data_IF_409153268115
#
_entry.id   IF_409153268115
#
_cell.length_a   1.000
_cell.length_b   1.000
_cell.length_c   1.000
_cell.angle_alpha   90.00
_cell.angle_beta   90.00
_cell.angle_gamma   90.00
#
_symmetry.space_group_name_H-M   'P 1'
#
loop_
_entity.id
_entity.type
_entity.pdbx_description
1 polymer ?
#
# COMPACT_ATOMS: atom_id res chain seq x y z
N UNK A 1 22.15 9.28 14.01
CA UNK A 1 20.95 9.94 14.80
C UNK A 1 20.32 8.80 14.89
N UNK A 2 19.41 9.17 16.09
CA UNK A 2 18.72 7.98 16.71
C UNK A 2 16.92 7.57 15.91
N UNK A 3 16.92 6.66 15.26
CA UNK A 3 15.26 6.32 14.72
C UNK A 3 14.64 6.38 15.81
N UNK A 4 13.34 7.24 15.67
CA UNK A 4 12.35 7.32 16.74
C UNK A 4 11.36 6.66 16.16
N UNK A 5 10.86 6.23 15.36
CA UNK A 5 9.81 5.26 14.72
C UNK A 5 9.80 4.86 13.47
N UNK A 6 9.44 3.75 12.67
CA UNK A 6 9.58 3.53 11.64
C UNK A 6 7.77 2.69 10.89
N UNK A 7 7.62 3.55 10.15
CA UNK A 7 5.91 3.16 9.60
C UNK A 7 6.11 2.42 8.13
N UNK A 8 5.97 1.37 7.64
CA UNK A 8 6.01 0.42 7.09
C UNK A 8 4.81 0.19 6.03
N UNK A 9 4.65 0.83 5.45
CA UNK A 9 3.64 0.49 3.94
C UNK A 9 3.92 -0.28 2.84
N UNK A 10 2.82 -1.38 3.23
CA UNK A 10 3.20 -2.59 2.48
C UNK A 10 1.81 -2.50 1.33
N UNK A 11 2.26 -2.75 0.14
CA UNK A 11 0.92 -3.23 -1.24
C UNK A 11 0.62 -4.53 -0.62
N UNK A 12 -0.75 -4.87 -0.59
CA UNK A 12 -1.46 -6.03 -1.10
C UNK A 12 -0.51 -7.19 -1.99
N UNK A 13 -0.36 -8.28 -1.74
CA UNK A 13 -0.33 -9.40 -2.96
C UNK A 13 -1.21 -9.11 -4.02
N UNK A 14 -0.40 -10.29 -5.20
CA UNK A 14 -1.40 -10.70 -6.12
C UNK A 14 -2.81 -11.23 -5.87
N UNK A 15 -3.57 -10.61 -6.85
CA UNK A 15 -5.18 -10.57 -6.67
C UNK A 15 -5.03 -12.18 -7.55
N UNK A 16 -6.56 -12.85 -7.75
CA UNK A 16 -7.16 -13.72 -8.17
C UNK A 16 -7.87 -12.83 -9.17
N UNK A 17 -7.74 -12.24 -10.56
CA UNK A 17 -8.64 -11.69 -11.37
C UNK A 17 -8.83 -12.26 -12.66
N UNK A 18 -9.24 -13.17 -13.01
CA UNK A 18 -9.24 -13.69 -14.18
C UNK A 18 -9.81 -13.08 -15.79
N UNK A 19 -10.73 -11.89 -15.02
CA UNK A 19 -11.45 -11.50 -16.30
C UNK A 19 -10.90 -9.71 -16.48
N UNK A 20 -9.62 -9.46 -15.45
CA UNK A 20 -9.25 -8.88 -15.89
C UNK A 20 -9.85 -7.70 -15.43
N UNK A 21 -10.19 -7.30 -14.87
CA UNK A 21 -11.52 -5.99 -14.16
C UNK A 21 -10.53 -5.12 -13.25
N UNK A 22 -11.11 -3.92 -13.68
CA UNK A 22 -10.23 -2.98 -12.50
C UNK A 22 -11.16 -3.11 -11.55
N UNK A 23 -10.78 -3.84 -10.20
CA UNK A 23 -11.44 -4.17 -9.34
C UNK A 23 -11.38 -3.34 -8.10
N UNK A 24 -10.62 -1.88 -8.57
CA UNK A 24 -10.50 -0.47 -7.51
C UNK A 24 -11.25 -0.80 -5.63
N UNK A 25 -12.04 -0.54 -5.40
CA UNK A 25 -12.61 -0.45 -4.06
C UNK A 25 -13.36 -1.90 -3.82
N UNK A 26 -13.38 -2.90 -5.09
CA UNK A 26 -14.63 -4.30 -5.21
C UNK A 26 -14.27 -5.05 -4.18
N UNK A 27 -14.76 -5.46 -3.15
CA UNK A 27 -14.43 -6.11 -2.13
C UNK A 27 -14.12 -7.90 -2.34
N UNK A 28 -14.51 -8.54 -3.24
CA UNK A 28 -15.18 -10.06 -3.46
C UNK A 28 -13.84 -10.47 -4.02
N UNK A 29 -12.28 -9.18 -4.50
CA UNK A 29 -10.88 -9.62 -4.71
C UNK A 29 -10.28 -9.75 -3.95
N UNK A 30 -10.00 -11.82 -3.61
CA UNK A 30 -8.56 -11.52 -2.77
C UNK A 30 -7.73 -12.80 -3.16
N UNK A 31 -6.40 -12.71 -2.70
CA UNK A 31 -5.74 -12.68 -3.25
C UNK A 31 -5.40 -13.95 -4.09
N UNK A 32 -4.36 -14.56 -5.16
CA UNK A 32 -4.85 -15.76 -5.85
C UNK A 32 -3.41 -16.56 -4.88
N UNK A 33 -3.14 -17.87 -5.23
CA UNK A 33 -2.05 -18.80 -5.06
C UNK A 33 -0.45 -18.26 -4.58
N UNK A 34 -0.61 -17.37 -6.10
CA UNK A 34 1.12 -16.72 -5.76
C UNK A 34 0.72 -15.28 -5.20
N UNK A 35 -0.97 -14.51 -4.72
CA UNK A 35 -0.68 -13.64 -3.74
C UNK A 35 -0.48 -14.19 -2.12
N UNK A 36 -1.06 -15.52 -1.96
CA UNK A 36 -0.79 -15.87 -0.45
C UNK A 36 0.71 -16.73 -0.37
N UNK A 37 1.29 -16.86 -1.39
CA UNK A 37 2.68 -17.24 -1.14
C UNK A 37 3.75 -15.90 -1.16
N UNK A 38 3.28 -14.51 -1.82
CA UNK A 38 3.58 -13.37 -1.56
C UNK A 38 3.31 -12.68 -0.32
N UNK A 39 2.27 -12.89 0.17
CA UNK A 39 1.82 -13.05 1.71
C UNK A 39 2.46 -13.26 2.91
N UNK A 40 3.07 -14.77 2.56
CA UNK A 40 3.97 -15.43 3.51
C UNK A 40 5.39 -15.23 3.52
N UNK A 41 5.69 -14.99 2.38
CA UNK A 41 7.07 -14.41 2.08
C UNK A 41 7.59 -12.77 2.65
N UNK A 42 6.50 -12.13 2.47
CA UNK A 42 6.42 -10.62 3.24
C UNK A 42 6.78 -10.64 4.79
N UNK A 43 5.66 -11.47 5.11
CA UNK A 43 5.90 -11.92 6.85
C UNK A 43 6.87 -12.21 6.95
N UNK A 44 7.95 -13.99 6.77
CA UNK A 44 8.81 -13.75 6.61
C UNK A 44 10.39 -13.04 6.67
N UNK A 45 10.44 -12.26 5.50
CA UNK A 45 10.92 -10.84 5.70
C UNK A 45 11.38 -10.24 6.94
N UNK A 46 9.91 -9.56 6.87
CA UNK A 46 9.87 -9.00 8.65
C UNK A 46 10.17 -9.95 10.13
N UNK A 47 9.89 -11.06 9.79
CA UNK A 47 10.78 -11.58 11.04
C UNK A 47 12.08 -12.05 11.11
N UNK A 48 12.69 -12.32 9.90
CA UNK A 48 14.11 -11.69 9.63
C UNK A 48 14.75 -10.60 9.98
N UNK A 49 14.18 -9.70 9.32
CA UNK A 49 14.03 -8.67 9.23
C UNK A 49 14.34 -8.09 11.49
N UNK A 50 12.86 -8.51 12.04
CA UNK A 50 13.12 -8.85 12.96
C UNK A 50 14.15 -9.15 14.10
N UNK A 51 14.37 -10.33 13.56
CA UNK A 51 15.62 -11.30 14.23
C UNK A 51 16.71 -10.76 13.88
N UNK A 52 17.39 -9.50 13.14
CA UNK A 52 18.45 -9.58 12.83
C UNK A 52 18.66 -7.95 13.81
N UNK A 53 17.42 -7.03 14.03
CA UNK A 53 17.52 -5.71 14.30
C UNK A 53 17.04 -5.38 16.01
N UNK A 54 16.41 -6.64 15.89
CA UNK A 54 15.76 -6.98 17.51
C UNK A 54 14.83 -6.44 17.39
N UNK A 55 14.31 -5.65 16.17
CA UNK A 55 12.97 -4.92 16.72
C UNK A 55 11.79 -5.54 15.55
N UNK A 56 10.92 -5.93 16.45
CA UNK A 56 9.33 -6.38 15.96
C UNK A 56 8.79 -5.29 15.98
N UNK A 57 7.33 -5.58 14.92
CA UNK A 57 6.19 -4.48 14.98
C UNK A 57 5.68 -4.60 15.98
N UNK A 58 5.05 -3.42 16.64
CA UNK A 58 4.22 -3.32 17.65
C UNK A 58 2.79 -3.14 17.07
N UNK A 59 2.90 -2.79 15.75
CA UNK A 59 1.09 -2.44 15.85
C UNK A 59 1.02 -3.02 13.88
N UNK A 60 0.10 -4.37 13.54
CA UNK A 60 -0.24 -4.59 12.09
C UNK A 60 -1.27 -4.06 11.81
N UNK A 61 -1.46 -3.13 10.54
CA UNK A 61 -2.91 -2.76 10.48
C UNK A 61 -3.24 -3.09 8.96
N UNK A 62 -4.34 -2.88 9.01
CA UNK A 62 -4.80 -3.65 7.07
C UNK A 62 -5.93 -2.45 6.39
N UNK A 63 -6.32 -2.20 5.71
CA UNK A 63 -6.99 -2.00 4.64
C UNK A 63 -8.27 -2.72 4.49
N UNK A 64 -9.46 -2.34 4.84
CA UNK A 64 -10.83 -3.55 4.79
C UNK A 64 -10.94 -4.35 4.11
N UNK A 65 -9.89 -4.47 2.69
CA UNK A 65 -10.75 -4.91 1.44
C UNK A 65 -9.93 -6.40 1.62
N UNK A 66 -10.24 -7.05 1.34
CA UNK A 66 -10.16 -8.92 1.40
C UNK A 66 -8.54 -9.23 0.97
N UNK A 67 -8.25 -8.83 -0.13
CA UNK A 67 -6.58 -8.67 -0.78
C UNK A 67 -5.46 -7.97 0.24
N UNK A 68 -5.53 -6.77 1.01
CA UNK A 68 -5.15 -6.48 2.35
C UNK A 68 -4.84 -6.92 3.62
N UNK A 69 -6.33 -7.54 3.94
CA UNK A 69 -6.61 -8.68 5.11
C UNK A 69 -5.43 -9.70 4.83
N UNK A 70 -5.89 -10.59 3.89
CA UNK A 70 -5.02 -11.88 3.54
C UNK A 70 -3.58 -11.55 3.48
N UNK A 71 -3.07 -10.26 3.00
CA UNK A 71 -1.75 -10.04 3.35
C UNK A 71 -0.99 -9.74 4.58
N UNK A 72 -1.73 -9.38 5.25
CA UNK A 72 -1.74 -8.76 6.47
C UNK A 72 -1.92 -10.27 7.51
N UNK A 73 -2.32 -10.90 7.29
CA UNK A 73 -2.35 -12.14 8.37
C UNK A 73 -1.56 -13.00 8.52
N UNK A 74 -0.87 -13.36 7.59
CA UNK A 74 0.51 -14.08 8.04
C UNK A 74 1.54 -13.13 8.91
N UNK A 75 1.58 -11.94 8.58
CA UNK A 75 2.38 -10.72 9.20
C UNK A 75 2.05 -10.73 10.74
N UNK A 76 0.82 -10.21 10.98
CA UNK A 76 -0.05 -10.11 12.35
C UNK A 76 0.42 -11.61 12.74
N UNK A 77 -0.37 -12.62 12.14
CA UNK A 77 0.14 -14.31 13.17
C UNK A 77 1.91 -14.55 13.18
N UNK A 78 2.41 -14.08 12.78
CA UNK A 78 3.74 -14.09 12.88
C UNK A 78 4.93 -13.21 14.55
N UNK A 79 3.80 -12.19 14.61
CA UNK A 79 4.51 -11.42 15.68
C UNK A 79 3.00 -11.71 16.83
N UNK A 80 2.51 -12.66 16.50
CA UNK A 80 1.32 -12.13 17.81
C UNK A 80 0.58 -11.03 17.98
N UNK A 81 0.29 -11.03 17.17
CA UNK A 81 -0.32 -9.29 17.17
C UNK A 81 -2.04 -9.23 16.37
N UNK A 82 -2.74 -8.93 17.00
CA UNK A 82 -4.20 -8.47 16.49
C UNK A 82 -3.77 -7.70 15.39
N UNK A 83 -4.32 -8.15 14.10
CA UNK A 83 -4.40 -7.45 12.65
C UNK A 83 -5.40 -6.04 13.21
N UNK A 84 -5.54 -4.94 13.06
CA UNK A 84 -6.10 -3.57 13.07
C UNK A 84 -6.41 -3.42 11.67
N UNK A 85 -8.43 -3.49 11.70
CA UNK A 85 -8.75 -3.02 10.58
C UNK A 85 -8.90 -1.47 9.99
N UNK A 86 -8.00 -0.76 9.38
CA UNK A 86 -8.10 0.69 8.88
C UNK A 86 -8.68 0.98 7.95
N UNK A 87 -10.06 1.72 7.99
CA UNK A 87 -10.48 1.82 6.69
C UNK A 87 -10.22 3.39 6.12
N UNK A 88 -9.31 3.93 6.69
CA UNK A 88 -8.68 5.22 5.77
C UNK A 88 -7.12 4.39 5.00
N UNK A 89 -6.76 3.26 5.02
CA UNK A 89 -5.82 2.26 4.21
C UNK A 89 -6.45 2.32 2.88
N UNK A 90 -7.99 2.23 2.69
CA UNK A 90 -8.51 2.30 1.21
C UNK A 90 -7.65 2.64 -0.01
N UNK A 91 -7.87 1.76 -0.83
CA UNK A 91 -7.65 2.16 -2.38
C UNK A 91 -8.22 3.29 -2.74
N UNK A 92 -7.68 4.17 -3.89
CA UNK A 92 -8.45 5.64 -4.21
C UNK A 92 -9.89 5.02 -5.02
N UNK A 93 -10.68 5.45 -5.11
CA UNK A 93 -12.16 5.62 -5.73
C UNK A 93 -11.48 5.97 -7.47
N UNK A 94 -12.01 4.70 -7.82
CA UNK A 94 -11.81 4.87 -9.36
C UNK A 94 -13.48 5.03 -10.27
N UNK A 95 -13.97 5.79 -10.32
CA UNK A 95 -15.20 6.03 -11.70
C UNK A 95 -15.03 4.83 -12.55
N UNK A 96 -14.03 4.07 -13.01
CA UNK A 96 -13.99 3.09 -13.92
C UNK A 96 -13.65 1.83 -12.94
N UNK A 97 -14.14 1.44 -11.90
CA UNK A 97 -14.37 0.31 -11.08
C UNK A 97 -15.36 -0.74 -12.17
N UNK A 98 -15.04 -1.79 -11.61
CA UNK A 98 -16.04 -2.69 -12.66
C UNK A 98 -15.37 -3.15 -14.17
N UNK A 99 -15.08 -1.98 -14.88
CA UNK A 99 -14.95 -2.27 -16.15
C UNK A 99 -13.70 -3.00 -16.15
N UNK A 100 -13.56 -4.33 -17.33
CA UNK A 100 -12.64 -4.83 -17.78
C UNK A 100 -12.21 -4.07 -19.27
N UNK A 101 -10.23 -4.27 -19.67
CA UNK A 101 -10.39 -3.66 -20.83
C UNK A 101 -10.71 -1.65 -21.04
N UNK A 102 -10.16 -1.29 -20.21
CA UNK A 102 -10.68 0.50 -19.81
C UNK A 102 -10.43 1.43 -21.15
N UNK A 103 -8.96 1.14 -21.39
CA UNK A 103 -8.20 1.85 -22.66
C UNK A 103 -9.75 1.25 -23.90
N UNK A 104 -9.91 0.57 -24.11
CA UNK A 104 -10.91 -0.24 -25.24
C UNK A 104 -12.36 0.47 -24.99
N UNK A 105 -12.59 0.45 -23.85
CA UNK A 105 -13.97 1.01 -23.33
C UNK A 105 -13.62 2.70 -23.68
N UNK A 106 -13.06 3.14 -23.29
CA UNK A 106 -13.22 4.50 -23.16
C UNK A 106 -12.97 5.09 -24.86
N UNK A 107 -12.55 4.19 -25.86
CA UNK A 107 -12.88 4.40 -27.31
C UNK A 107 -13.59 4.30 -27.92
N UNK A 108 -14.65 3.49 -27.45
CA UNK A 108 -15.85 3.07 -27.75
C UNK A 108 -17.01 3.83 -27.37
N UNK A 109 -16.21 4.27 -25.96
CA UNK A 109 -17.77 5.02 -25.33
C UNK A 109 -17.54 5.96 -24.77
N UNK A 110 -17.79 7.64 -25.45
CA UNK A 110 -17.16 8.84 -25.83
C UNK A 110 -17.79 9.44 -24.16
N UNK A 111 -18.88 9.05 -24.11
CA UNK A 111 -19.77 9.85 -22.66
C UNK A 111 -18.66 9.42 -21.93
N UNK A 112 -17.68 8.87 -21.23
CA UNK A 112 -16.81 8.54 -20.35
C UNK A 112 -15.82 9.82 -20.60
N UNK A 113 -15.64 10.29 -21.35
CA UNK A 113 -14.49 11.33 -21.86
C UNK A 113 -14.25 12.68 -20.64
N UNK A 114 -15.36 13.24 -20.44
CA UNK A 114 -15.40 14.28 -19.42
C UNK A 114 -15.02 13.91 -17.88
N UNK A 115 -14.75 12.60 -18.07
CA UNK A 115 -14.33 11.81 -16.61
C UNK A 115 -12.51 11.88 -16.84
N UNK A 116 -12.00 12.22 -18.02
CA UNK A 116 -10.81 12.24 -18.16
C UNK A 116 -10.15 13.49 -18.34
N UNK A 117 -10.96 14.74 -17.82
CA UNK A 117 -10.74 15.94 -18.20
C UNK A 117 -9.65 16.49 -17.78
N UNK A 118 -9.46 16.26 -16.09
CA UNK A 118 -8.31 16.81 -15.60
C UNK A 118 -7.20 15.46 -14.82
N UNK A 119 -6.10 15.62 -15.56
CA UNK A 119 -5.23 14.53 -15.14
C UNK A 119 -4.13 15.03 -13.98
N UNK A 120 -4.14 16.38 -13.97
CA UNK A 120 -3.35 16.63 -12.58
C UNK A 120 -4.23 16.48 -10.91
N UNK A 121 -5.85 16.45 -11.23
CA UNK A 121 -6.46 16.27 -9.92
C UNK A 121 -7.65 15.55 -10.90
N UNK A 122 -7.34 13.96 -10.16
CA UNK A 122 -7.70 13.00 -11.24
C UNK A 122 -9.64 13.09 -11.06
N UNK A 123 -9.87 13.61 -12.07
CA UNK A 123 -11.92 13.80 -12.09
C UNK A 123 -12.14 12.13 -12.18
N UNK A 124 -11.77 10.97 -12.16
CA UNK A 124 -12.11 9.85 -12.21
C UNK A 124 -12.02 8.86 -11.04
N UNK A 125 -11.66 10.10 -9.75
CA UNK A 125 -11.32 9.57 -8.30
C UNK A 125 -11.19 10.34 -7.61
N UNK A 126 -10.66 9.63 -6.85
CA UNK A 126 -10.01 10.35 -5.23
C UNK A 126 -9.14 11.16 -5.45
N UNK A 127 -9.08 12.71 -5.21
CA UNK A 127 -8.04 13.75 -5.21
C UNK A 127 -6.97 13.23 -4.56
N UNK A 128 -5.82 13.08 -5.28
CA UNK A 128 -4.46 13.00 -4.63
C UNK A 128 -4.24 13.34 -3.21
N UNK A 129 -4.33 14.95 -3.32
CA UNK A 129 -3.97 15.22 -1.85
C UNK A 129 -4.82 14.72 -0.74
N UNK A 130 -5.96 14.75 -0.98
CA UNK A 130 -7.14 14.07 0.04
C UNK A 130 -6.71 12.40 0.23
N UNK A 131 -5.76 11.89 -0.75
CA UNK A 131 -5.73 10.38 -0.29
C UNK A 131 -4.26 10.97 0.64
N UNK A 132 -3.34 11.15 0.14
CA UNK A 132 -1.89 11.61 0.92
C UNK A 132 -2.20 12.13 2.20
N UNK A 133 -3.53 12.92 2.63
CA UNK A 133 -3.84 13.15 3.85
C UNK A 133 -4.40 12.34 4.76
N UNK A 134 -5.15 11.64 4.24
CA UNK A 134 -6.21 10.60 4.85
C UNK A 134 -5.05 9.20 5.68
N UNK A 135 -4.09 8.78 4.59
CA UNK A 135 -3.13 8.18 4.70
C UNK A 135 -1.86 8.89 5.65
N UNK A 136 -1.27 9.75 5.39
CA UNK A 136 -0.54 10.38 6.46
C UNK A 136 -1.10 10.52 8.42
N UNK A 137 -2.12 10.55 7.76
CA UNK A 137 -2.97 11.06 9.76
C UNK A 137 -3.32 9.77 10.28
N UNK A 138 -3.66 8.59 9.35
CA UNK A 138 -3.07 6.92 9.61
C UNK A 138 -1.80 6.69 9.78
N UNK A 139 -0.72 7.34 9.37
CA UNK A 139 0.49 6.78 9.20
C UNK A 139 1.10 7.69 10.73
N UNK A 140 0.63 8.93 10.92
CA UNK A 140 1.00 9.57 12.24
C UNK A 140 0.59 9.05 13.35
N UNK A 141 -0.89 8.59 13.16
CA UNK A 141 -1.18 7.69 14.65
C UNK A 141 -1.33 6.67 14.85
N UNK A 142 -0.92 5.87 13.84
CA UNK A 142 -0.50 4.44 14.27
C UNK A 142 1.16 4.47 14.82
N UNK A 143 1.87 5.72 14.13
CA UNK A 143 3.51 5.60 14.76
C UNK A 143 2.96 5.82 16.08
N UNK A 144 2.49 6.74 16.50
CA UNK A 144 2.19 7.25 17.80
C UNK A 144 1.27 6.45 18.95
N UNK A 145 0.87 4.94 18.29
CA UNK A 145 0.62 3.83 18.72
C UNK A 145 1.52 3.10 19.32
N UNK A 146 2.21 3.08 18.39
CA UNK A 146 3.46 2.11 18.73
C UNK A 146 4.65 2.26 19.15
N UNK A 147 4.78 3.94 19.42
CA UNK A 147 5.60 4.38 20.01
C UNK A 147 5.50 4.23 21.39
N UNK A 148 4.17 4.82 22.06
CA UNK A 148 3.46 4.37 22.90
C UNK A 148 3.86 3.01 23.73
N UNK A 149 3.13 2.23 23.15
CA UNK A 149 3.45 0.42 23.52
C UNK A 149 4.98 0.15 23.25
N UNK A 150 5.91 0.98 22.49
CA UNK A 150 7.14 -0.40 22.33
C UNK A 150 8.54 0.83 22.49
N UNK A 151 8.12 1.94 22.58
CA UNK A 151 9.10 3.35 22.85
C UNK A 151 9.84 3.80 21.97
N UNK A 152 10.87 4.47 22.75
CA UNK A 152 11.26 5.07 21.18
C UNK A 152 11.98 3.68 19.79
N UNK A 153 11.66 4.02 18.50
CA UNK A 153 12.53 2.96 17.42
C UNK A 153 11.48 2.34 17.20
N UNK A 154 10.03 2.20 17.99
CA UNK A 154 8.94 1.14 17.81
C UNK A 154 8.65 1.23 15.95
N UNK A 155 8.24 0.21 15.63
CA UNK A 155 7.97 -0.07 13.99
C UNK A 155 6.32 -0.46 13.95
N UNK A 156 5.93 0.05 12.99
CA UNK A 156 4.17 -0.21 12.64
C UNK A 156 4.32 -1.19 11.23
N UNK A 157 3.35 -1.78 10.72
CA UNK A 157 3.74 -2.24 9.50
C UNK A 157 1.54 -2.39 9.13
N UNK A 158 1.48 -1.26 7.49
CA UNK A 158 0.25 -0.93 7.06
C UNK A 158 0.07 -1.29 6.45
N UNK A 159 -0.89 -2.80 5.86
CA UNK A 159 -1.04 -2.62 3.77
C UNK A 159 -1.94 -2.56 3.81
N UNK A 160 -2.02 -1.82 2.19
CA UNK A 160 -2.87 -1.10 1.68
C UNK A 160 -2.44 -1.50 0.10
N UNK A 161 -2.54 -0.32 -0.78
CA UNK A 161 -2.97 -0.54 -2.15
C UNK A 161 -2.20 0.72 -2.69
N UNK A 162 -1.45 0.02 -3.93
CA UNK A 162 -0.71 1.18 -4.98
C UNK A 162 -0.64 2.66 -4.61
N UNK A 163 -1.84 3.13 -5.42
CA UNK A 163 -1.81 4.41 -5.50
C UNK A 163 -1.69 5.25 -3.72
N UNK A 164 -2.81 4.70 -2.76
CA UNK A 164 -2.46 5.70 -1.36
C UNK A 164 -1.21 5.25 -1.14
N UNK A 165 -0.30 4.19 -1.32
CA UNK A 165 1.20 4.06 -0.90
C UNK A 165 2.25 5.34 -1.72
N UNK A 166 2.24 5.06 -2.97
CA UNK A 166 2.37 6.05 -4.26
C UNK A 166 2.22 7.58 -3.57
N UNK A 167 1.18 7.96 -3.55
CA UNK A 167 1.03 9.34 -3.44
C UNK A 167 1.67 9.88 -1.97
N UNK A 168 1.41 9.05 -1.10
CA UNK A 168 2.04 9.18 0.47
C UNK A 168 3.13 9.64 0.30
N UNK A 169 3.89 8.68 -0.54
CA UNK A 169 5.76 8.78 -0.68
C UNK A 169 6.06 10.13 -1.21
N UNK A 170 5.10 10.17 -2.49
CA UNK A 170 5.67 11.37 -2.80
C UNK A 170 5.07 12.51 -2.52
N UNK A 171 4.54 12.92 -1.37
CA UNK A 171 4.08 14.21 -0.23
C UNK A 171 5.34 14.13 0.80
N UNK A 172 5.68 12.56 1.23
CA UNK A 172 6.93 12.82 2.34
C UNK A 172 7.95 13.88 1.69
N UNK A 173 8.08 12.90 0.30
CA UNK A 173 9.54 13.44 -0.53
C UNK A 173 9.17 14.86 -0.97
N UNK A 174 8.49 15.21 -0.76
CA UNK A 174 8.13 16.90 -1.40
C UNK A 174 7.75 17.09 -2.66
N UNK A 175 7.78 15.65 -3.58
CA UNK A 175 7.33 15.74 -5.18
C UNK A 175 6.23 15.55 -5.34
N UNK A 176 5.95 16.26 -6.91
CA UNK A 176 4.28 16.41 -7.57
C UNK A 176 3.38 15.31 -7.61
N UNK A 177 2.16 15.39 -6.52
CA UNK A 177 1.57 14.01 -6.88
C UNK A 177 1.41 14.02 -7.97
N UNK A 178 0.82 14.44 -8.95
CA UNK A 178 0.84 14.16 -10.37
C UNK A 178 1.66 12.83 -11.28
N UNK A 179 1.67 12.06 -11.36
CA UNK A 179 2.33 10.91 -11.97
C UNK A 179 2.26 10.06 -13.08
N UNK A 180 3.13 9.59 -13.95
CA UNK A 180 2.45 8.51 -14.70
C UNK A 180 2.38 7.52 -14.06
N UNK A 181 1.72 6.62 -14.24
CA UNK A 181 0.67 5.46 -13.30
C UNK A 181 2.01 4.22 -13.63
N UNK A 182 2.53 4.24 -14.85
CA UNK A 182 3.59 2.82 -15.04
C UNK A 182 5.09 3.50 -14.79
N UNK A 183 5.31 4.42 -14.11
CA UNK A 183 6.43 4.87 -13.00
C UNK A 183 6.24 5.20 -11.94
N UNK A 184 5.45 4.15 -11.31
CA UNK A 184 5.06 3.97 -9.56
C UNK A 184 5.83 2.66 -9.02
N UNK A 185 7.32 2.99 -8.59
CA UNK A 185 7.66 1.66 -7.52
C UNK A 185 6.78 1.66 -6.59
N UNK A 186 6.61 0.89 -6.18
CA UNK A 186 5.50 -0.01 -5.58
C UNK A 186 4.88 -1.25 -6.45
N UNK A 187 5.54 -2.50 -6.20
CA UNK A 187 5.58 -3.26 -6.80
C UNK A 187 4.63 -4.29 -5.59
N UNK A 188 3.84 -5.59 -6.30
CA UNK A 188 3.30 -6.53 -5.03
C UNK A 188 4.29 -6.47 -3.93
N UNK A 189 3.46 -6.41 -2.60
CA UNK A 189 4.24 -6.70 -1.75
C UNK A 189 5.78 -6.04 -1.55
N UNK A 190 5.72 -5.21 -1.84
CA UNK A 190 6.61 -4.08 -1.60
C UNK A 190 6.44 -3.40 -0.36
N UNK A 191 7.77 -2.48 0.41
CA UNK A 191 7.68 -2.36 1.60
C UNK A 191 8.28 -0.91 1.07
N UNK A 192 7.02 -0.01 1.30
CA UNK A 192 7.96 1.67 1.64
C UNK A 192 7.88 2.15 2.83
N UNK A 193 9.06 2.03 3.26
CA UNK A 193 9.23 2.73 4.89
C UNK A 193 9.32 4.06 5.31
N UNK A 194 8.58 4.65 5.96
CA UNK A 194 9.04 6.31 6.46
C UNK A 194 9.64 5.71 7.87
N UNK A 195 10.82 5.95 8.13
CA UNK A 195 12.07 6.25 8.55
C UNK A 195 12.32 7.82 9.67
N UNK A 196 11.61 8.22 10.71
CA UNK A 196 11.55 8.96 11.61
C UNK A 196 12.82 8.85 12.10
N UNK A 197 13.45 10.35 12.35
CA UNK A 197 15.00 10.00 12.93
C UNK A 197 15.37 11.26 13.81
N UNK A 198 15.93 11.66 14.85
CA UNK A 198 16.04 12.57 15.79
C UNK A 198 16.89 13.69 14.88
N UNK A 199 16.07 15.12 14.90
CA UNK A 199 16.59 16.16 14.12
C UNK A 199 16.23 16.06 12.79
N UNK A 200 15.13 15.66 11.98
CA UNK A 200 14.95 15.38 11.08
C UNK A 200 13.05 15.65 10.65
N UNK A 201 12.38 16.51 10.26
CA UNK A 201 11.26 17.47 9.97
C UNK A 201 10.54 16.79 8.83
N UNK A 202 11.57 15.88 8.36
CA UNK A 202 10.52 14.48 7.34
C UNK A 202 11.09 13.40 7.27
N UNK A 203 10.55 12.12 7.53
CA UNK A 203 10.80 11.05 7.20
C UNK A 203 11.77 10.70 5.92
N UNK A 204 12.76 9.91 6.77
CA UNK A 204 13.93 9.29 5.16
C UNK A 204 12.93 8.27 4.72
N UNK A 205 12.56 8.12 2.84
CA UNK A 205 12.04 7.01 2.74
C UNK A 205 13.14 5.98 2.55
N UNK A 206 12.41 4.43 2.35
CA UNK A 206 13.43 3.44 2.02
C UNK A 206 12.47 3.06 1.33
N UNK A 207 12.96 1.73 0.17
CA UNK A 207 11.89 1.22 -0.48
C UNK A 207 12.90 -0.64 -0.68
N UNK A 208 11.70 -1.34 -0.50
CA UNK A 208 12.05 -2.98 -0.56
C UNK A 208 11.13 -3.68 -1.16
N UNK A 209 11.76 -4.68 -2.24
CA UNK A 209 10.77 -5.99 -2.94
C UNK A 209 11.17 -7.47 -2.39
N UNK A 210 10.94 -7.97 -1.56
CA UNK A 210 11.07 -9.23 -0.63
C UNK A 210 10.51 -10.32 -1.21
N UNK A 211 10.01 -10.00 -2.13
CA UNK A 211 9.53 -10.96 -3.25
C UNK A 211 9.82 -10.98 -4.71
N UNK A 212 10.67 -10.08 -4.47
CA UNK A 212 11.27 -9.83 -6.07
C UNK A 212 11.27 -10.77 -6.85
N UNK A 213 12.09 -12.05 -6.70
CA UNK A 213 11.62 -13.66 -7.82
C UNK A 213 10.11 -13.56 -8.15
N UNK A 214 9.32 -13.72 -6.96
CA UNK A 214 7.57 -14.03 -7.70
C UNK A 214 7.09 -12.86 -8.52
N UNK A 215 7.46 -11.92 -8.52
CA UNK A 215 7.00 -11.00 -9.27
C UNK A 215 7.30 -10.98 -10.91
N UNK A 216 8.17 -12.06 -11.42
CA UNK A 216 8.55 -12.51 -12.56
C UNK A 216 6.80 -12.97 -13.57
N UNK A 217 6.15 -14.08 -12.17
CA UNK A 217 5.17 -14.89 -12.58
C UNK A 217 3.90 -14.26 -12.37
N UNK A 218 4.09 -12.69 -11.51
CA UNK A 218 2.90 -12.40 -11.44
C UNK A 218 2.29 -11.30 -12.37
N UNK A 219 0.91 -11.48 -12.49
CA UNK A 219 0.06 -10.67 -13.59
C UNK A 219 0.08 -9.15 -13.56
N UNK A 220 1.08 -8.67 -14.58
CA UNK A 220 1.76 -7.11 -14.72
C UNK A 220 -0.22 -6.39 -15.02
N UNK A 221 -1.23 -6.70 -14.26
CA UNK A 221 -2.49 -6.09 -14.68
C UNK A 221 -2.04 -4.02 -13.95
N UNK A 222 -2.71 -3.16 -15.04
CA UNK A 222 -2.84 -2.19 -14.05
C UNK A 222 -3.81 -1.94 -13.76
N UNK A 223 -3.91 -1.47 -12.46
CA UNK A 223 -4.98 -0.82 -11.46
C UNK A 223 -5.11 -2.36 -10.63
N UNK A 224 -4.12 -2.91 -10.16
CA UNK A 224 -4.29 -3.67 -9.19
C UNK A 224 -3.30 -3.27 -8.22
#
# INVERSE_FOLDING_TARGET
>A
MQTLATVHLVRHGEVHNPDRVLYGRLPEFGLSELGHEMARGVAAWFAERAAQTGRAPAVVAASPLTRAQQTAAPLAAAFDLPLVTEPDLIEAENAFEGMSQVAASLKRNPRLWPRLRNPLRPSWGEPYRAQAARMLAVVDRLRGEAVAADGPGAESVLVSHQLPIWVTRLAVEGRPLWHDPRRRECSLTSVTSLVYEEGRGVPRVQYHEPNQALLKDASSLPGA
#
